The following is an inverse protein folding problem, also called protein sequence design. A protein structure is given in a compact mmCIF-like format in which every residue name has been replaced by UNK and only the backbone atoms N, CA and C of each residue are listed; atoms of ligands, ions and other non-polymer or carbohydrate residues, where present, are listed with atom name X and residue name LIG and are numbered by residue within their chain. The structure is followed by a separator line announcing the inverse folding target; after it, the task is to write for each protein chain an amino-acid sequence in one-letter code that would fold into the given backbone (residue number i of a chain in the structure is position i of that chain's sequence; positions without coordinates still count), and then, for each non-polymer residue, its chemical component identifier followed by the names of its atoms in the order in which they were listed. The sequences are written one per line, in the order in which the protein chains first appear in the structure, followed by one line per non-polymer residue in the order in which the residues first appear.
data_IF_769960017562
#
_entry.id   IF_769960017562
#
_cell.length_a   1.000
_cell.length_b   1.000
_cell.length_c   1.000
_cell.angle_alpha   90.00
_cell.angle_beta   90.00
_cell.angle_gamma   90.00
#
_symmetry.space_group_name_H-M   'P 1'
#
loop_
_entity.id
_entity.type
_entity.pdbx_description
1 polymer ?
#
# COMPACT_ATOMS: atom_id res chain seq x y z
N UNK A 1 17.08 -20.35 6.14
CA UNK A 1 18.22 -20.85 7.09
C UNK A 1 19.30 -21.91 6.16
N UNK A 2 20.27 -21.26 5.81
CA UNK A 2 21.68 -21.63 5.22
C UNK A 2 22.69 -22.42 5.94
N UNK A 3 23.20 -23.80 5.64
CA UNK A 3 23.66 -24.72 6.28
C UNK A 3 25.06 -25.45 5.49
N UNK A 4 26.00 -24.45 5.54
CA UNK A 4 27.37 -24.73 4.83
C UNK A 4 28.28 -24.04 5.39
N UNK A 5 29.84 -24.71 4.72
CA UNK A 5 31.13 -23.76 4.47
C UNK A 5 31.34 -21.85 4.70
N UNK A 6 31.42 -21.22 5.57
CA UNK A 6 32.00 -20.18 5.24
C UNK A 6 33.09 -20.05 6.03
N UNK A 7 34.06 -19.52 5.04
CA UNK A 7 35.60 -19.32 5.82
C UNK A 7 36.08 -19.91 6.41
N UNK A 8 36.00 -21.61 6.16
CA UNK A 8 36.11 -22.72 7.03
C UNK A 8 35.45 -22.90 8.05
N UNK A 9 34.52 -22.47 8.66
CA UNK A 9 33.58 -22.52 9.74
C UNK A 9 31.94 -22.51 9.64
N UNK A 10 31.67 -23.65 9.60
CA UNK A 10 29.94 -23.92 9.53
C UNK A 10 28.91 -22.94 9.99
N UNK A 11 28.53 -22.50 9.11
CA UNK A 11 27.67 -20.89 9.10
C UNK A 11 26.30 -21.63 9.08
N UNK A 12 25.52 -21.70 10.46
CA UNK A 12 23.92 -21.58 11.12
C UNK A 12 23.97 -20.34 11.10
N UNK A 13 23.21 -19.72 9.80
CA UNK A 13 22.39 -18.28 10.41
C UNK A 13 20.95 -18.63 10.08
N UNK A 14 20.16 -18.41 11.21
CA UNK A 14 18.77 -18.25 11.32
C UNK A 14 18.02 -17.37 12.27
N UNK A 15 17.37 -16.18 11.24
CA UNK A 15 16.51 -14.66 11.86
C UNK A 15 15.07 -15.49 11.20
N UNK A 16 14.45 -15.06 12.44
CA UNK A 16 13.04 -14.74 12.08
C UNK A 16 12.19 -13.49 11.70
N UNK A 17 11.47 -13.35 10.96
CA UNK A 17 11.58 -12.34 10.13
C UNK A 17 9.97 -12.06 9.69
N UNK A 18 9.24 -10.70 10.05
CA UNK A 18 7.79 -11.11 9.69
C UNK A 18 7.43 -9.74 8.88
N UNK A 19 6.48 -9.89 7.61
CA UNK A 19 6.40 -8.74 7.11
C UNK A 19 4.57 -8.70 6.77
N UNK A 20 4.18 -7.93 7.27
CA UNK A 20 2.93 -7.55 7.85
C UNK A 20 2.61 -6.29 7.00
N UNK A 21 1.17 -6.34 5.86
CA UNK A 21 0.54 -5.20 4.89
C UNK A 21 -0.63 -5.15 6.01
N UNK A 22 -1.36 -3.60 5.48
CA UNK A 22 -2.61 -3.58 5.73
C UNK A 22 -3.34 -2.40 4.67
N UNK A 23 -3.97 -2.49 4.30
CA UNK A 23 -5.14 -1.78 3.33
C UNK A 23 -6.43 -1.57 3.68
N UNK A 24 -6.74 -0.24 3.91
CA UNK A 24 -8.38 0.28 4.63
C UNK A 24 -9.17 1.58 3.87
N UNK A 25 -9.39 0.98 3.14
CA UNK A 25 -10.34 2.63 2.39
C UNK A 25 -12.04 2.62 3.54
N UNK A 26 -12.21 4.01 3.86
CA UNK A 26 -13.21 4.36 4.34
C UNK A 26 -14.12 5.63 3.95
N UNK A 27 -15.30 4.98 3.67
CA UNK A 27 -16.07 6.24 3.05
C UNK A 27 -16.46 6.90 4.18
N UNK A 28 -15.66 7.98 4.45
CA UNK A 28 -16.54 8.89 5.19
C UNK A 28 -18.19 9.75 4.80
N UNK A 29 -18.25 10.28 3.90
CA UNK A 29 -19.45 10.32 3.07
C UNK A 29 -19.36 9.90 1.58
N UNK A 30 -20.53 10.29 1.29
CA UNK A 30 -21.02 10.14 -0.19
C UNK A 30 -20.08 10.31 -1.42
N UNK A 31 -19.41 11.80 -1.24
CA UNK A 31 -18.12 12.35 -1.64
C UNK A 31 -16.76 12.20 -1.17
N UNK A 32 -16.51 11.67 0.19
CA UNK A 32 -15.23 11.62 0.74
C UNK A 32 -15.36 10.50 1.15
N UNK A 33 -13.75 9.89 0.99
CA UNK A 33 -13.03 8.82 1.22
C UNK A 33 -11.46 8.78 1.77
N UNK A 34 -11.30 8.16 2.45
CA UNK A 34 -9.98 8.11 3.29
C UNK A 34 -9.55 6.78 3.25
N UNK A 35 -8.11 7.04 2.90
CA UNK A 35 -7.66 5.31 2.15
C UNK A 35 -6.47 5.49 3.75
N UNK A 36 -5.85 4.36 4.04
CA UNK A 36 -4.62 4.00 4.51
C UNK A 36 -3.96 2.29 4.25
N UNK A 37 -2.98 2.93 3.86
CA UNK A 37 -2.54 1.41 3.50
C UNK A 37 -0.98 1.93 4.06
N UNK A 38 -0.09 0.38 4.37
CA UNK A 38 1.20 0.36 4.64
C UNK A 38 1.78 -1.09 5.06
N UNK A 39 3.21 -1.07 5.17
CA UNK A 39 3.63 -2.13 5.60
C UNK A 39 4.90 -2.21 7.01
N UNK A 40 4.96 -3.32 7.58
CA UNK A 40 5.95 -3.10 8.72
C UNK A 40 6.55 -4.29 8.43
N UNK A 41 8.24 -4.16 8.09
CA UNK A 41 9.17 -5.41 8.42
C UNK A 41 9.89 -5.24 9.66
N UNK A 42 9.24 -6.41 9.94
CA UNK A 42 10.13 -6.61 11.46
C UNK A 42 11.16 -7.32 11.35
N UNK A 43 12.34 -7.64 12.28
CA UNK A 43 13.51 -7.98 12.24
C UNK A 43 13.92 -8.57 10.52
N UNK A 44 13.87 -7.70 9.58
CA UNK A 44 14.09 -8.42 7.88
C UNK A 44 15.46 -9.48 8.13
N UNK A 45 15.13 -9.68 6.87
CA UNK A 45 16.59 -10.76 6.23
C UNK A 45 16.92 -10.56 4.90
N UNK A 46 17.97 -10.06 4.75
CA UNK A 46 17.94 -10.11 3.29
C UNK A 46 19.47 -10.58 2.47
N UNK A 47 19.44 -11.73 2.24
CA UNK A 47 20.42 -12.52 2.36
C UNK A 47 21.26 -12.90 3.33
N UNK A 48 22.56 -11.94 3.69
CA UNK A 48 23.22 -11.77 5.17
C UNK A 48 23.44 -11.15 6.37
N UNK A 49 22.46 -9.83 5.45
CA UNK A 49 22.02 -8.80 6.13
C UNK A 49 21.15 -8.92 7.17
N UNK A 50 21.18 -8.38 8.28
CA UNK A 50 19.85 -8.49 9.42
C UNK A 50 19.54 -6.72 9.41
N UNK A 51 18.11 -6.82 8.82
CA UNK A 51 17.66 -5.63 8.62
C UNK A 51 17.14 -5.33 9.82
N UNK A 52 17.09 -3.98 10.15
CA UNK A 52 16.63 -3.35 11.45
C UNK A 52 15.05 -3.59 11.05
N UNK A 53 13.90 -2.94 12.29
CA UNK A 53 12.32 -2.75 11.47
C UNK A 53 12.06 -1.42 11.28
N UNK A 54 11.61 -1.42 10.06
CA UNK A 54 11.41 -0.73 9.04
C UNK A 54 10.00 -0.55 8.72
N UNK A 55 9.18 0.10 8.03
CA UNK A 55 8.33 0.45 7.33
C UNK A 55 7.47 1.27 6.74
N UNK A 56 6.23 1.48 6.17
CA UNK A 56 5.85 2.90 5.82
C UNK A 56 4.22 2.82 6.02
N UNK A 57 3.78 3.96 6.58
CA UNK A 57 2.33 4.36 6.38
C UNK A 57 1.68 5.36 5.98
N UNK A 58 1.18 5.57 4.63
CA UNK A 58 0.58 6.14 3.92
C UNK A 58 -0.78 6.39 4.15
N UNK A 59 -1.46 7.63 3.88
CA UNK A 59 -3.02 8.23 4.07
C UNK A 59 -3.34 8.91 2.26
N UNK A 60 -4.59 8.67 1.98
CA UNK A 60 -4.93 9.54 1.06
C UNK A 60 -6.30 9.82 1.67
N UNK A 61 -6.48 11.20 1.35
CA UNK A 61 -8.21 11.42 1.33
C UNK A 61 -8.51 12.62 0.06
N UNK A 62 -9.35 11.69 -0.50
CA UNK A 62 -10.14 11.96 -1.61
C UNK A 62 -11.50 13.24 -1.56
N UNK A 63 -11.66 13.57 -2.32
CA UNK A 63 -12.75 14.37 -2.13
C UNK A 63 -13.37 14.67 -3.71
N UNK A 64 -14.74 14.32 -3.46
CA UNK A 64 -15.31 14.29 -5.36
C UNK A 64 -16.36 15.92 -5.27
N UNK A 65 -16.49 16.55 -6.33
CA UNK A 65 -17.26 17.62 -6.47
C UNK A 65 -17.92 17.50 -8.11
N UNK A 66 -18.75 18.44 -8.22
CA UNK A 66 -19.61 18.77 -9.16
C UNK A 66 -19.98 17.15 -9.99
N UNK A 67 -20.44 16.31 -9.16
CA UNK A 67 -21.26 15.36 -9.35
C UNK A 67 -20.24 14.11 -9.94
N UNK A 68 -19.35 14.19 -9.31
CA UNK A 68 -18.46 13.50 -9.37
C UNK A 68 -17.13 13.71 -10.50
N UNK A 69 -17.55 14.80 -11.46
CA UNK A 69 -16.78 15.24 -12.33
C UNK A 69 -15.10 15.88 -12.13
N UNK A 70 -15.37 16.15 -10.43
CA UNK A 70 -13.34 16.96 -10.21
C UNK A 70 -13.61 15.96 -9.30
N UNK A 71 -12.54 15.66 -8.87
CA UNK A 71 -11.96 14.57 -8.10
C UNK A 71 -10.78 15.12 -7.30
N UNK A 72 -10.41 15.94 -5.91
CA UNK A 72 -8.85 16.06 -5.58
C UNK A 72 -8.96 14.81 -4.72
N UNK A 73 -7.33 14.77 -4.66
CA UNK A 73 -7.05 13.91 -3.75
C UNK A 73 -5.40 14.33 -2.83
N UNK A 74 -5.33 14.45 -1.48
CA UNK A 74 -4.43 14.11 -0.80
C UNK A 74 -3.67 13.74 -0.61
N UNK A 75 -2.62 13.10 -0.52
CA UNK A 75 -1.88 11.86 -0.53
C UNK A 75 -0.47 12.23 0.38
N UNK A 76 -0.25 11.26 1.68
CA UNK A 76 0.87 11.67 2.41
C UNK A 76 1.19 10.34 2.57
N UNK A 77 2.42 10.36 2.07
CA UNK A 77 3.20 9.28 2.46
C UNK A 77 4.06 9.52 3.19
N UNK A 78 5.02 7.86 3.94
CA UNK A 78 5.68 7.66 5.03
C UNK A 78 4.60 8.83 6.30
N UNK A 79 3.74 8.55 6.55
CA UNK A 79 3.62 10.12 7.62
C UNK A 79 4.61 9.87 8.64
N UNK A 80 4.38 8.38 9.50
CA UNK A 80 5.44 8.45 10.17
C UNK A 80 6.95 8.63 10.71
N UNK A 81 7.88 8.67 9.14
CA UNK A 81 8.61 8.67 8.77
C UNK A 81 9.72 7.38 9.09
N UNK A 82 8.98 6.19 9.50
CA UNK A 82 9.92 4.91 9.29
C UNK A 82 10.57 3.71 8.45
N UNK A 83 10.19 4.82 7.24
CA UNK A 83 11.45 3.43 5.93
C UNK A 83 12.27 4.50 6.25
N UNK A 84 13.15 4.14 7.02
CA UNK A 84 14.90 4.19 7.36
C UNK A 84 14.80 2.88 6.99
N UNK A 85 15.74 2.05 6.28
CA UNK A 85 16.38 0.82 6.03
C UNK A 85 17.74 0.29 6.52
N UNK A 86 17.65 0.58 8.35
CA UNK A 86 19.09 -0.02 8.73
C UNK A 86 19.93 -1.52 8.66
N UNK A 87 20.79 -1.96 8.31
CA UNK A 87 21.42 -3.19 8.25
C UNK A 87 22.41 -3.30 9.01
N UNK A 88 22.61 -4.78 9.22
CA UNK A 88 24.33 -5.10 9.94
C UNK A 88 24.53 -6.50 9.26
N UNK A 89 25.76 -6.56 9.13
CA UNK A 89 26.40 -7.99 8.95
C UNK A 89 27.25 -8.55 9.50
N UNK A 90 26.95 -9.38 10.66
CA UNK A 90 27.97 -10.13 11.72
C UNK A 90 28.49 -11.15 10.85
N UNK A 91 29.25 -11.78 10.04
CA UNK A 91 29.99 -12.74 9.78
C UNK A 91 31.31 -13.19 9.84
N UNK A 92 31.60 -13.81 10.36
CA UNK A 92 33.36 -14.17 10.10
C UNK A 92 33.77 -13.39 10.90
N UNK A 93 35.13 -12.56 10.09
CA UNK A 93 36.00 -11.76 10.53
C UNK A 93 35.02 -10.03 9.80
N UNK A 94 33.92 -10.05 9.00
CA UNK A 94 33.51 -9.21 8.73
C UNK A 94 32.07 -8.29 9.48
N UNK A 95 32.77 -7.14 9.97
CA UNK A 95 31.28 -6.69 10.61
C UNK A 95 31.13 -5.16 9.68
N UNK A 96 29.61 -4.93 9.38
CA UNK A 96 29.23 -4.27 8.74
C UNK A 96 28.23 -3.56 8.76
N UNK A 97 28.24 -2.05 9.43
CA UNK A 97 26.47 -1.72 9.93
C UNK A 97 25.78 -0.46 9.21
N UNK A 98 25.24 -0.44 8.77
CA UNK A 98 25.07 1.35 8.17
C UNK A 98 23.70 1.45 7.72
N UNK A 99 22.82 2.05 7.83
CA UNK A 99 21.26 2.98 6.98
C UNK A 99 21.60 3.95 6.01
N UNK A 100 20.13 3.92 5.27
CA UNK A 100 19.55 4.19 4.32
C UNK A 100 17.92 4.76 4.39
N UNK A 101 17.84 6.19 4.95
CA UNK A 101 17.11 7.11 4.27
C UNK A 101 16.78 7.66 2.99
N UNK A 102 15.90 7.04 2.07
CA UNK A 102 15.65 7.56 0.38
C UNK A 102 14.03 8.54 0.36
N UNK A 103 14.52 9.72 0.65
CA UNK A 103 13.45 10.53 1.04
C UNK A 103 12.20 10.24 0.24
N UNK A 104 11.49 9.58 1.43
CA UNK A 104 10.09 8.59 1.36
C UNK A 104 9.16 9.39 1.75
N UNK A 105 9.35 10.69 2.85
CA UNK A 105 8.22 11.17 3.22
C UNK A 105 7.77 12.63 2.14
N UNK A 106 6.55 12.29 1.94
CA UNK A 106 5.82 12.93 0.70
C UNK A 106 4.78 13.31 0.71
N UNK A 107 4.27 14.50 0.71
CA UNK A 107 2.88 15.07 0.19
C UNK A 107 2.82 15.28 -0.79
N UNK A 108 1.38 15.23 -1.55
CA UNK A 108 0.95 15.57 -2.86
C UNK A 108 -0.62 15.57 -3.45
N UNK A 109 -0.97 16.55 -3.90
CA UNK A 109 -2.31 16.49 -4.30
C UNK A 109 -2.67 16.20 -5.76
N UNK A 110 -3.22 15.30 -6.07
CA UNK A 110 -3.57 15.42 -7.26
C UNK A 110 -5.11 15.67 -7.85
N UNK A 111 -5.20 16.33 -8.61
CA UNK A 111 -6.84 16.70 -9.10
C UNK A 111 -6.94 16.57 -10.63
N UNK A 112 -8.05 15.99 -10.25
CA UNK A 112 -8.92 15.03 -11.74
C UNK A 112 -10.11 15.64 -12.10
N UNK A 113 -10.02 16.49 -13.29
CA UNK A 113 -11.85 16.97 -14.36
C UNK A 113 -11.85 14.60 -14.67
N UNK A 114 -13.06 14.74 -15.19
CA UNK A 114 -13.50 13.99 -15.91
C UNK A 114 -14.33 14.62 -17.01
N UNK A 115 -14.23 14.78 -18.13
CA UNK A 115 -15.10 15.12 -19.27
C UNK A 115 -15.49 14.20 -19.99
N UNK A 116 -17.15 14.23 -19.72
CA UNK A 116 -18.42 13.94 -20.39
C UNK A 116 -19.68 14.16 -20.62
N UNK A 117 -20.31 13.71 -21.15
CA UNK A 117 -21.48 13.96 -21.79
C UNK A 117 -22.35 13.30 -20.54
N UNK A 118 -23.02 13.74 -19.77
CA UNK A 118 -24.22 13.03 -18.80
C UNK A 118 -25.34 12.04 -19.71
N UNK A 119 -25.00 10.76 -19.42
CA UNK A 119 -26.24 9.96 -20.30
C UNK A 119 -27.32 10.21 -19.40
N UNK A 120 -27.64 10.78 -20.27
CA UNK A 120 -29.89 10.83 -19.98
C UNK A 120 -30.13 9.73 -19.22
N UNK A 121 -29.99 9.59 -17.93
CA UNK A 121 -31.15 9.14 -16.87
C UNK A 121 -32.68 8.80 -17.64
N UNK A 122 -32.86 8.69 -18.90
CA UNK A 122 -33.89 8.32 -19.36
C UNK A 122 -34.05 7.08 -18.59
N UNK A 123 -34.72 6.92 -17.30
CA UNK A 123 -35.27 5.68 -16.90
C UNK A 123 -35.77 5.12 -18.35
N UNK A 124 -35.35 4.15 -18.95
CA UNK A 124 -35.84 2.89 -19.21
C UNK A 124 -36.96 2.23 -19.25
N UNK A 125 -38.62 2.74 -19.29
CA UNK A 125 -39.58 2.36 -18.64
C UNK A 125 -39.62 0.24 -18.84
N UNK A 126 -39.22 -0.01 -16.93
CA UNK A 126 -39.36 -1.41 -16.82
C UNK A 126 -40.34 -1.65 -17.76
N UNK A 127 -39.16 -2.40 -19.28
CA UNK A 127 -40.16 -3.32 -20.09
C UNK A 127 -39.91 -5.34 -19.64
N UNK A 128 -40.41 -5.21 -18.26
CA UNK A 128 -40.86 -6.66 -18.20
C UNK A 128 -41.43 -6.95 -18.83
N UNK A 129 -41.10 -8.12 -19.61
CA UNK A 129 -41.55 -8.80 -20.35
C UNK A 129 -43.20 -9.49 -20.18
N UNK A 130 -43.88 -9.26 -19.84
CA UNK A 130 -45.11 -9.58 -19.79
C UNK A 130 -45.55 -11.19 -20.78
N UNK A 131 -44.93 -12.09 -20.31
CA UNK A 131 -45.80 -13.60 -21.28
C UNK A 131 -47.44 -13.60 -20.73
N UNK A 132 -47.90 -13.37 -21.82
CA UNK A 132 -49.19 -13.78 -21.50
C UNK A 132 -49.79 -15.24 -22.20
N UNK A 133 -49.72 -16.01 -21.01
CA UNK A 133 -50.14 -17.54 -21.31
C UNK A 133 -51.67 -17.47 -22.34
N UNK A 134 -51.41 -18.40 -23.60
CA UNK A 134 -52.63 -18.30 -24.03
C UNK A 134 -53.96 -19.67 -23.10
N UNK A 135 -55.05 -19.05 -22.91
CA UNK A 135 -55.86 -19.61 -22.15
C UNK A 135 -56.56 -20.64 -23.07
N UNK A 136 -56.07 -22.00 -23.06
CA UNK A 136 -57.27 -22.82 -23.65
C UNK A 136 -58.55 -23.00 -22.89
#
# INVERSE_FOLDING_TARGET
SYTGPYDGEPLDFKRGSWLFFTFHSLRITDNTRLTMNGFLYYKGQMSFLELETFGMLNFGLTQQFMDKKLQVTLNARDVLHTMVTGFQLNQGDIIMNGDRYADNQRFGINIRYNFGLEKNDKKKPNQGFEFEMPQE
#
